data_IF_883827739289
#
_entry.id   IF_883827739289
#
_cell.length_a   1.000
_cell.length_b   1.000
_cell.length_c   1.000
_cell.angle_alpha   90.00
_cell.angle_beta   90.00
_cell.angle_gamma   90.00
#
_symmetry.space_group_name_H-M   'P 1'
#
loop_
_entity.id
_entity.type
_entity.pdbx_description
1 polymer ?
#
# COMPACT_ATOMS: atom_id res chain seq x y z
N UNK A 1 -25.25 -2.84 48.60
CA UNK A 1 -25.73 -4.23 48.49
C UNK A 1 -25.40 -4.97 47.98
N UNK A 2 -24.55 -6.28 48.27
CA UNK A 2 -24.25 -7.54 47.10
C UNK A 2 -23.43 -7.03 45.93
N UNK A 3 -22.18 -7.38 45.89
CA UNK A 3 -21.84 -8.94 46.38
C UNK A 3 -22.37 -9.74 45.19
N UNK A 4 -21.49 -10.42 44.58
CA UNK A 4 -20.36 -11.39 44.21
C UNK A 4 -20.28 -11.98 42.78
N UNK A 5 -19.44 -12.88 42.41
CA UNK A 5 -18.15 -13.73 42.41
C UNK A 5 -17.39 -13.60 41.60
N UNK A 6 -16.49 -14.10 41.59
CA UNK A 6 -14.87 -14.30 40.44
C UNK A 6 -15.13 -15.77 40.68
N UNK A 7 -14.67 -16.77 39.74
CA UNK A 7 -15.12 -18.11 40.14
C UNK A 7 -13.95 -18.71 38.91
N UNK A 8 -13.22 -19.11 39.63
CA UNK A 8 -11.44 -19.71 39.01
C UNK A 8 -11.97 -21.42 38.78
N UNK A 9 -11.55 -22.07 37.94
CA UNK A 9 -11.81 -23.88 37.47
C UNK A 9 -10.15 -24.13 37.46
N UNK A 10 -9.41 -24.72 38.02
CA UNK A 10 -8.39 -25.46 38.07
C UNK A 10 -9.24 -26.93 38.10
N UNK A 11 -8.67 -27.85 37.43
CA UNK A 11 -8.63 -29.15 36.89
C UNK A 11 -7.39 -29.90 36.98
N UNK A 12 -6.72 -30.84 38.08
CA UNK A 12 -5.85 -31.73 37.63
C UNK A 12 -6.36 -33.12 37.74
N UNK A 13 -6.29 -33.73 37.19
CA UNK A 13 -6.35 -35.56 37.67
C UNK A 13 -5.39 -36.03 36.38
N UNK A 14 -3.83 -36.84 37.02
CA UNK A 14 -3.38 -37.53 37.58
C UNK A 14 -3.53 -39.47 37.14
N UNK A 15 -2.87 -39.74 36.51
CA UNK A 15 -2.30 -41.56 36.42
C UNK A 15 -3.29 -42.06 34.77
N UNK A 16 -2.58 -43.20 34.97
CA UNK A 16 -1.68 -44.33 35.30
C UNK A 16 -1.25 -44.64 34.18
N UNK A 17 0.49 -45.34 34.13
CA UNK A 17 1.06 -46.26 33.08
C UNK A 17 0.96 -47.52 33.60
N UNK A 18 0.97 -48.68 32.56
CA UNK A 18 0.56 -49.81 32.45
C UNK A 18 1.78 -50.27 31.23
N UNK A 19 2.84 -50.64 31.89
CA UNK A 19 3.63 -51.98 31.38
C UNK A 19 2.62 -53.10 30.77
N UNK A 20 3.26 -53.27 29.52
CA UNK A 20 3.46 -55.19 29.32
C UNK A 20 4.56 -55.65 28.90
N UNK A 21 5.38 -56.53 29.27
CA UNK A 21 6.23 -57.26 28.56
C UNK A 21 5.72 -58.70 29.16
N UNK A 22 6.22 -59.62 27.37
CA UNK A 22 6.55 -60.80 27.60
C UNK A 22 6.93 -61.47 26.04
N UNK A 23 7.70 -61.61 26.18
CA UNK A 23 9.06 -63.04 25.76
C UNK A 23 8.18 -64.43 25.29
N UNK A 24 8.33 -64.98 23.91
CA UNK A 24 9.76 -65.26 23.75
C UNK A 24 9.56 -66.90 23.16
N UNK A 25 10.31 -67.12 21.98
CA UNK A 25 9.97 -68.35 21.59
C UNK A 25 10.19 -68.57 20.12
N UNK A 26 11.96 -69.14 19.79
CA UNK A 26 12.40 -69.30 18.56
C UNK A 26 11.82 -71.06 17.74
N UNK A 27 12.14 -70.95 16.37
CA UNK A 27 13.08 -72.47 15.87
C UNK A 27 12.54 -72.41 14.56
N UNK A 28 13.51 -72.44 13.42
CA UNK A 28 13.63 -73.44 12.40
C UNK A 28 13.27 -73.05 10.99
N UNK A 29 13.89 -72.51 10.34
CA UNK A 29 14.19 -72.76 8.53
C UNK A 29 13.69 -74.32 8.17
N UNK A 30 13.39 -74.17 6.56
CA UNK A 30 14.01 -74.85 5.75
C UNK A 30 13.88 -74.48 4.65
N UNK A 31 15.44 -74.30 3.84
CA UNK A 31 15.46 -74.72 2.07
C UNK A 31 15.09 -73.77 1.32
N UNK A 32 15.81 -73.06 0.86
CA UNK A 32 16.21 -72.24 -0.65
C UNK A 32 15.72 -72.92 -1.80
N UNK A 33 15.12 -72.96 -2.92
CA UNK A 33 15.41 -73.26 -4.43
C UNK A 33 16.25 -71.63 -4.96
N UNK A 34 17.33 -71.71 -6.20
CA UNK A 34 17.96 -70.65 -6.60
C UNK A 34 17.08 -71.17 -7.61
N UNK A 35 17.11 -69.63 -8.46
CA UNK A 35 17.15 -68.74 -9.67
C UNK A 35 15.38 -68.59 -10.00
N UNK A 36 16.19 -67.22 -11.12
CA UNK A 36 15.54 -66.48 -11.69
C UNK A 36 14.06 -66.25 -11.91
N UNK A 37 13.33 -65.31 -11.61
CA UNK A 37 12.72 -64.21 -12.67
C UNK A 37 12.87 -62.77 -12.31
N UNK A 38 13.50 -62.05 -13.18
CA UNK A 38 12.73 -60.68 -12.90
C UNK A 38 11.72 -59.70 -13.16
N UNK A 39 11.24 -59.29 -12.56
CA UNK A 39 10.15 -58.44 -12.54
C UNK A 39 10.12 -57.59 -11.35
N UNK A 40 11.26 -56.26 -11.62
CA UNK A 40 11.24 -55.39 -10.39
C UNK A 40 10.07 -54.83 -10.36
N UNK A 41 9.00 -54.64 -9.75
CA UNK A 41 7.69 -54.05 -9.68
C UNK A 41 8.42 -52.79 -9.14
N UNK A 42 9.22 -51.81 -10.13
CA UNK A 42 9.12 -50.31 -10.49
C UNK A 42 7.91 -49.83 -9.22
N UNK A 43 8.20 -49.18 -7.76
CA UNK A 43 7.40 -48.15 -7.26
C UNK A 43 7.82 -46.86 -7.74
N UNK A 44 6.48 -46.96 -8.99
CA UNK A 44 6.79 -45.74 -9.63
C UNK A 44 6.36 -44.50 -8.15
N UNK A 45 7.61 -44.15 -7.30
CA UNK A 45 7.48 -43.03 -6.57
C UNK A 45 7.47 -41.96 -7.83
N UNK A 46 6.01 -41.67 -8.03
CA UNK A 46 6.01 -40.21 -8.62
C UNK A 46 6.37 -39.05 -7.41
N UNK A 47 7.61 -38.48 -7.52
CA UNK A 47 8.25 -37.58 -6.75
C UNK A 47 7.18 -36.84 -7.20
N UNK A 48 6.75 -36.25 -5.82
CA UNK A 48 5.17 -35.59 -5.36
C UNK A 48 5.87 -34.26 -5.47
N UNK A 49 5.46 -33.57 -6.65
CA UNK A 49 5.84 -32.43 -7.29
C UNK A 49 5.57 -30.98 -6.15
N UNK A 50 6.57 -30.38 -5.89
CA UNK A 50 6.46 -29.18 -4.79
C UNK A 50 5.49 -28.35 -5.30
N UNK A 51 3.90 -28.11 -4.43
CA UNK A 51 2.93 -27.77 -5.29
C UNK A 51 3.13 -26.38 -4.84
N UNK A 52 3.94 -25.51 -4.64
CA UNK A 52 4.50 -24.28 -5.00
C UNK A 52 5.29 -23.98 -5.86
N UNK A 53 6.29 -24.95 -6.24
CA UNK A 53 7.21 -24.58 -7.40
C UNK A 53 7.46 -23.58 -8.63
N UNK A 54 6.12 -23.79 -8.90
CA UNK A 54 5.36 -22.76 -10.17
C UNK A 54 4.94 -21.60 -9.72
N UNK A 55 5.27 -21.21 -8.73
CA UNK A 55 5.14 -19.47 -7.71
C UNK A 55 6.29 -18.65 -7.84
N UNK A 56 6.62 -18.17 -9.02
CA UNK A 56 8.03 -17.70 -9.43
C UNK A 56 8.29 -16.83 -8.24
N UNK A 57 7.53 -15.69 -8.47
CA UNK A 57 7.59 -14.43 -7.81
C UNK A 57 5.86 -13.87 -7.21
N UNK A 58 6.06 -12.95 -6.06
CA UNK A 58 5.11 -12.22 -5.62
C UNK A 58 5.51 -10.80 -5.33
N UNK A 59 4.67 -10.14 -5.82
CA UNK A 59 5.37 -8.26 -5.78
C UNK A 59 3.63 -7.64 -5.13
N UNK A 60 3.67 -7.52 -4.28
CA UNK A 60 3.08 -6.03 -3.99
C UNK A 60 2.82 -5.14 -4.91
N UNK A 61 1.75 -4.64 -5.40
CA UNK A 61 1.96 -3.04 -6.02
C UNK A 61 0.42 -2.24 -5.29
N UNK A 62 0.21 -1.02 -5.96
CA UNK A 62 -0.85 0.02 -5.53
C UNK A 62 -1.88 -0.28 -6.75
N UNK A 63 -1.48 -0.93 -8.15
CA UNK A 63 -2.49 -1.30 -9.55
C UNK A 63 -1.41 -2.43 -10.11
N UNK A 64 -2.84 -2.97 -11.29
CA UNK A 64 -2.24 -4.20 -12.47
C UNK A 64 -2.89 -3.18 -13.42
N UNK A 65 -2.03 -3.69 -14.47
CA UNK A 65 -2.86 -3.29 -15.65
C UNK A 65 -2.71 -4.34 -16.74
N UNK A 66 -3.24 -4.51 -18.17
CA UNK A 66 -3.47 -5.19 -19.22
C UNK A 66 -3.89 -7.10 -18.69
N UNK A 67 -3.84 -7.32 -19.58
CA UNK A 67 -4.59 -8.95 -19.84
C UNK A 67 -3.60 -9.91 -18.76
N UNK A 68 -2.79 -9.39 -18.92
CA UNK A 68 -1.51 -10.06 -17.50
C UNK A 68 -1.47 -9.79 -16.49
N UNK A 69 -2.01 -8.76 -16.02
CA UNK A 69 -2.09 -8.07 -14.59
C UNK A 69 -0.88 -7.58 -14.25
N UNK A 70 -0.13 -6.90 -15.06
CA UNK A 70 1.21 -6.03 -14.88
C UNK A 70 0.82 -5.02 -13.89
N UNK A 71 2.26 -5.28 -13.01
CA UNK A 71 1.96 -4.51 -11.46
C UNK A 71 2.47 -3.16 -11.84
N UNK A 72 1.54 -2.55 -11.30
CA UNK A 72 1.44 -0.81 -10.97
C UNK A 72 1.89 -0.27 -10.06
N UNK A 73 2.84 0.57 -9.93
CA UNK A 73 4.12 1.59 -8.57
C UNK A 73 4.00 -0.20 -7.44
N UNK A 74 4.55 -0.94 -7.77
CA UNK A 74 5.23 -1.85 -6.51
C UNK A 74 5.42 -1.18 -5.38
N UNK A 75 5.15 -1.78 -4.89
CA UNK A 75 5.33 -0.97 -3.17
C UNK A 75 5.23 -2.27 -2.13
N UNK A 76 6.03 -2.28 -0.90
CA UNK A 76 6.03 -2.82 0.35
C UNK A 76 5.25 -1.84 1.09
N UNK A 77 5.38 -0.74 0.96
CA UNK A 77 4.64 0.40 1.84
C UNK A 77 3.29 1.12 1.18
N UNK A 78 2.04 1.20 1.82
CA UNK A 78 1.04 1.65 1.64
C UNK A 78 0.51 3.14 2.73
N UNK A 79 -0.27 3.82 1.91
CA UNK A 79 -0.98 4.97 2.33
C UNK A 79 -2.01 4.64 3.34
N UNK A 80 -2.58 5.21 4.31
CA UNK A 80 -4.27 5.00 4.86
C UNK A 80 -4.93 4.91 3.59
N UNK A 81 -4.99 5.93 2.83
CA UNK A 81 -5.82 6.67 2.08
C UNK A 81 -5.79 5.37 0.47
N UNK A 82 -5.16 4.34 0.34
CA UNK A 82 -4.96 4.05 -0.14
C UNK A 82 -6.14 2.92 -0.61
N UNK A 83 -6.74 3.06 -1.63
CA UNK A 83 -8.44 1.90 -1.94
C UNK A 83 -8.43 0.46 -2.35
N UNK A 84 -7.35 0.49 -3.09
CA UNK A 84 -7.13 -0.77 -3.38
C UNK A 84 -5.46 -1.37 -3.17
N UNK A 85 -4.94 -2.32 -2.70
CA UNK A 85 -3.83 -3.37 -2.82
C UNK A 85 -4.03 -4.68 -3.75
N UNK A 86 -3.01 -4.57 -4.56
CA UNK A 86 -2.81 -5.90 -5.43
C UNK A 86 -1.58 -6.64 -4.83
N UNK A 87 -1.57 -8.21 -4.59
CA UNK A 87 -0.72 -8.68 -4.44
C UNK A 87 -0.80 -9.96 -6.08
N UNK A 88 0.26 -9.38 -7.09
CA UNK A 88 0.72 -10.16 -7.91
C UNK A 88 1.73 -11.18 -7.80
N UNK A 89 0.65 -12.64 -8.66
CA UNK A 89 1.53 -13.65 -8.51
C UNK A 89 1.95 -14.14 -9.47
N UNK A 90 3.06 -14.22 -9.66
CA UNK A 90 4.00 -14.63 -11.04
C UNK A 90 3.91 -15.68 -11.39
N UNK A 91 3.58 -16.94 -12.16
CA UNK A 91 3.32 -18.43 -12.17
C UNK A 91 3.93 -19.00 -13.94
N UNK A 92 4.91 -19.60 -12.87
CA UNK A 92 5.58 -20.25 -14.34
C UNK A 92 5.43 -22.17 -14.76
N UNK A 93 4.75 -22.33 -15.90
CA UNK A 93 4.23 -23.69 -16.12
C UNK A 93 3.51 -24.89 -14.92
N UNK A 94 2.28 -23.60 -14.45
CA UNK A 94 1.30 -24.22 -13.87
C UNK A 94 0.65 -25.33 -13.45
N UNK A 95 0.41 -26.11 -12.85
CA UNK A 95 0.01 -27.17 -13.24
C UNK A 95 -1.74 -27.01 -13.96
N UNK A 96 -2.46 -27.49 -14.44
CA UNK A 96 -3.84 -27.24 -14.53
C UNK A 96 -4.68 -27.43 -13.41
N UNK A 97 -6.03 -27.44 -13.31
CA UNK A 97 -6.63 -27.30 -11.75
C UNK A 97 -5.63 -26.71 -10.62
N UNK A 98 -5.15 -26.32 -10.62
CA UNK A 98 -4.45 -25.75 -9.47
C UNK A 98 -4.82 -24.76 -8.61
N UNK A 99 -4.92 -24.76 -7.37
CA UNK A 99 -5.60 -23.95 -6.51
C UNK A 99 -4.37 -22.75 -5.90
N UNK A 100 -4.85 -21.51 -6.09
CA UNK A 100 -3.79 -20.38 -5.74
C UNK A 100 -4.81 -19.31 -4.71
N UNK A 101 -4.13 -19.14 -3.56
CA UNK A 101 -5.24 -18.47 -2.58
C UNK A 101 -4.38 -17.44 -1.78
N UNK A 102 -5.05 -16.53 -1.72
CA UNK A 102 -3.96 -15.36 -0.96
C UNK A 102 -5.23 -14.97 0.40
N UNK A 103 -4.87 -14.65 1.61
CA UNK A 103 -4.96 -14.26 2.70
C UNK A 103 -3.80 -13.36 3.09
N UNK A 104 -4.98 -12.40 3.64
CA UNK A 104 -4.89 -10.79 4.17
C UNK A 104 -4.70 -11.08 5.57
N UNK A 105 -3.88 -10.45 6.44
CA UNK A 105 -3.85 -10.43 7.60
C UNK A 105 -4.06 -9.00 8.29
N UNK A 106 -4.30 -8.00 8.98
CA UNK A 106 -3.58 -7.07 9.82
C UNK A 106 -2.81 -7.82 10.92
N UNK A 107 -1.41 -7.67 11.17
CA UNK A 107 -0.50 -8.23 12.24
C UNK A 107 -0.38 -7.27 13.40
N UNK A 108 -0.48 -6.00 13.38
CA UNK A 108 -0.25 -4.92 14.20
C UNK A 108 -0.55 -3.26 13.83
N UNK A 109 -1.83 -2.87 14.72
CA UNK A 109 -1.96 -1.46 14.18
C UNK A 109 -2.77 -1.30 15.77
N UNK A 110 -2.23 0.23 15.87
CA UNK A 110 -2.94 0.57 16.81
C UNK A 110 -4.46 0.91 17.54
N UNK A 111 -4.81 0.23 18.50
CA UNK A 111 -6.30 -0.18 18.26
C UNK A 111 -6.97 -1.51 17.98
N UNK A 112 -6.29 -2.14 17.36
CA UNK A 112 -7.09 -3.31 16.38
C UNK A 112 -6.21 -4.46 17.07
N UNK A 113 -7.02 -5.72 17.17
CA UNK A 113 -6.56 -6.87 17.49
C UNK A 113 -5.38 -7.34 16.56
N UNK A 114 -4.01 -7.33 17.15
CA UNK A 114 -3.36 -8.25 16.59
C UNK A 114 -3.27 -9.75 15.88
N UNK A 115 -2.86 -9.80 14.18
CA UNK A 115 -3.09 -11.20 14.00
C UNK A 115 -4.19 -11.22 13.43
N UNK A 116 -5.29 -10.45 12.95
CA UNK A 116 -6.36 -10.28 12.30
C UNK A 116 -6.58 -10.54 11.11
N UNK A 117 -7.28 -11.48 10.46
CA UNK A 117 -7.32 -11.90 9.15
C UNK A 117 -8.55 -10.90 8.65
N UNK A 118 -7.99 -10.29 7.30
CA UNK A 118 -8.53 -8.62 6.91
C UNK A 118 -9.74 -9.54 5.67
N UNK A 119 -9.06 -10.64 4.97
CA UNK A 119 -10.09 -11.50 3.62
C UNK A 119 -9.14 -12.31 3.20
N UNK A 120 -9.72 -12.96 2.13
CA UNK A 120 -9.56 -14.27 1.59
C UNK A 120 -10.08 -14.11 0.01
N UNK A 121 -9.63 -14.79 -0.82
CA UNK A 121 -9.72 -15.22 -1.81
C UNK A 121 -9.02 -16.07 -2.78
N UNK A 122 -9.66 -16.97 -3.64
CA UNK A 122 -8.78 -17.94 -4.57
C UNK A 122 -9.12 -17.97 -5.76
N UNK A 123 -8.31 -18.77 -6.75
CA UNK A 123 -8.31 -18.60 -8.17
C UNK A 123 -7.99 -20.59 -8.58
N UNK A 124 -8.79 -21.15 -9.45
CA UNK A 124 -8.19 -22.24 -9.63
C UNK A 124 -7.67 -22.41 -11.63
N UNK A 125 -6.40 -22.55 -11.70
CA UNK A 125 -5.73 -22.66 -12.86
C UNK A 125 -6.65 -23.66 -13.83
N UNK A 126 -7.54 -23.32 -14.68
CA UNK A 126 -8.28 -24.62 -15.69
C UNK A 126 -7.38 -25.21 -16.13
N UNK A 127 -6.54 -24.09 -17.25
CA UNK A 127 -5.49 -24.96 -18.46
C UNK A 127 -4.14 -24.92 -17.93
N UNK A 128 -3.48 -24.46 -16.84
CA UNK A 128 -2.16 -24.61 -16.46
C UNK A 128 -1.86 -23.74 -16.82
N UNK A 129 0.02 -23.98 -17.41
CA UNK A 129 0.36 -22.67 -17.73
C UNK A 129 1.34 -21.57 -16.95
N UNK A 130 1.59 -20.11 -18.06
CA UNK A 130 2.72 -19.29 -17.16
C UNK A 130 1.79 -17.69 -17.74
N UNK A 131 1.68 -17.54 -16.53
CA UNK A 131 0.54 -15.25 -16.35
C UNK A 131 0.94 -15.51 -14.88
N UNK A 132 0.57 -14.18 -14.65
CA UNK A 132 0.39 -13.76 -13.52
C UNK A 132 -1.35 -13.64 -13.20
N UNK A 133 -1.50 -14.52 -11.44
CA UNK A 133 -2.50 -13.85 -10.91
C UNK A 133 -2.40 -12.05 -10.32
N UNK A 134 -4.08 -11.52 -10.25
CA UNK A 134 -4.20 -10.35 -9.02
C UNK A 134 -4.98 -10.77 -7.81
N UNK A 135 -4.18 -10.78 -6.92
CA UNK A 135 -5.18 -10.66 -5.73
C UNK A 135 -5.48 -9.10 -4.98
N UNK A 136 -7.17 -8.93 -5.20
CA UNK A 136 -6.84 -7.64 -5.13
C UNK A 136 -7.48 -7.43 -3.69
N UNK A 137 -6.82 -6.42 -2.66
CA UNK A 137 -7.51 -6.60 -1.46
C UNK A 137 -8.18 -4.87 -1.55
N UNK A 138 -9.40 -4.59 -1.18
CA UNK A 138 -10.23 -3.57 -1.38
C UNK A 138 -10.97 -2.91 0.12
N UNK A 139 -10.40 -1.66 0.34
CA UNK A 139 -11.36 -1.05 1.78
C UNK A 139 -12.35 -0.16 1.15
N UNK A 140 -13.70 -0.56 2.00
CA UNK A 140 -14.91 -0.13 1.47
C UNK A 140 -15.32 0.90 2.60
N UNK A 141 -14.68 0.46 3.63
CA UNK A 141 -14.74 1.39 5.20
C UNK A 141 -14.21 2.31 5.73
N UNK A 142 -13.05 2.93 4.71
CA UNK A 142 -12.27 4.13 4.87
C UNK A 142 -10.84 4.22 4.86
N UNK A 143 -9.89 4.75 5.74
CA UNK A 143 -8.70 4.82 5.69
C UNK A 143 -7.94 3.57 6.27
N UNK A 144 -7.20 2.97 5.91
CA UNK A 144 -6.35 1.77 6.34
C UNK A 144 -5.91 2.42 7.69
N UNK A 145 -5.60 1.58 8.69
CA UNK A 145 -5.05 1.99 9.92
C UNK A 145 -3.43 1.91 9.99
N UNK A 146 -2.70 3.09 10.13
CA UNK A 146 -1.60 2.50 10.05
C UNK A 146 -0.89 1.30 11.04
N UNK A 147 -0.17 0.34 10.55
CA UNK A 147 0.08 -0.62 11.54
C UNK A 147 1.28 -1.77 10.09
N UNK A 148 1.19 -2.47 10.74
CA UNK A 148 1.95 -3.79 9.97
C UNK A 148 1.27 -4.70 8.83
N UNK A 149 1.20 -5.29 8.16
CA UNK A 149 -0.10 -6.63 7.45
C UNK A 149 1.10 -7.48 7.04
N UNK A 150 0.35 -8.46 5.90
CA UNK A 150 1.10 -9.10 5.78
C UNK A 150 0.24 -9.92 4.55
N UNK A 151 0.34 -10.68 3.71
CA UNK A 151 -0.46 -11.73 2.32
C UNK A 151 0.41 -12.83 2.69
N UNK A 152 -0.72 -13.74 2.85
CA UNK A 152 0.00 -15.34 2.51
C UNK A 152 -0.82 -15.96 1.20
N UNK A 153 0.13 -16.27 0.47
CA UNK A 153 0.17 -17.17 -0.91
C UNK A 153 0.18 -18.58 -0.71
N UNK A 154 -0.89 -19.06 -1.01
CA UNK A 154 -0.92 -20.30 -0.86
C UNK A 154 -1.28 -21.14 -2.16
N UNK A 155 -0.49 -22.39 -2.07
CA UNK A 155 -0.85 -23.32 -3.80
C UNK A 155 -1.21 -24.68 -3.08
N UNK A 156 -2.14 -25.34 -3.38
CA UNK A 156 -3.22 -26.34 -3.25
C UNK A 156 -3.28 -26.61 -1.03
N UNK A 157 -3.35 -25.70 -0.63
CA UNK A 157 -3.45 -25.43 0.51
C UNK A 157 -2.27 -25.30 1.47
N UNK A 158 -0.62 -25.46 0.80
CA UNK A 158 0.11 -25.47 1.17
C UNK A 158 1.25 -24.08 1.03
N UNK A 159 1.59 -23.16 1.99
CA UNK A 159 1.73 -21.72 1.69
C UNK A 159 3.25 -21.68 1.19
N UNK A 160 3.14 -20.76 0.17
CA UNK A 160 4.61 -20.93 -0.94
C UNK A 160 5.20 -20.31 -0.54
N UNK A 161 4.43 -18.53 -0.25
CA UNK A 161 5.09 -17.20 0.30
C UNK A 161 4.57 -16.58 0.95
N UNK A 162 5.42 -15.43 2.39
CA UNK A 162 4.40 -15.06 2.85
C UNK A 162 5.29 -13.57 2.69
N UNK A 163 4.53 -12.05 2.37
CA UNK A 163 4.81 -10.92 2.08
C UNK A 163 4.83 -9.82 3.12
N UNK A 164 5.36 -9.44 3.77
CA UNK A 164 4.82 -8.13 4.97
C UNK A 164 4.55 -6.96 4.16
N UNK A 165 3.56 -5.82 4.18
CA UNK A 165 3.72 -4.51 3.93
C UNK A 165 3.31 -3.92 4.89
N UNK A 166 3.87 -2.55 5.02
CA UNK A 166 3.43 -1.29 5.93
C UNK A 166 2.41 -0.43 5.23
N UNK A 167 1.07 -0.27 6.19
CA UNK A 167 0.71 0.89 5.67
C UNK A 167 1.14 1.82 7.08
N UNK A 168 1.70 2.82 6.50
CA UNK A 168 1.88 3.96 7.23
C UNK A 168 1.61 5.38 6.69
N UNK A 169 1.27 6.07 7.18
CA UNK A 169 0.85 8.08 7.20
C UNK A 169 2.62 7.63 6.37
N UNK A 170 2.10 8.04 4.94
CA UNK A 170 3.63 8.48 4.54
C UNK A 170 4.20 9.59 5.24
N UNK A 171 5.39 9.24 5.59
CA UNK A 171 6.36 10.89 5.85
C UNK A 171 7.18 11.01 4.35
N UNK A 172 6.87 10.20 3.98
CA UNK A 172 7.40 10.31 1.83
C UNK A 172 5.67 10.26 1.39
N UNK A 173 5.01 11.55 1.55
CA UNK A 173 4.41 11.88 0.48
C UNK A 173 5.26 11.57 -0.88
N UNK A 174 4.69 11.64 -1.67
CA UNK A 174 5.53 11.24 -3.23
C UNK A 174 6.75 12.67 -3.01
N UNK A 175 7.82 12.30 -3.14
CA UNK A 175 8.80 13.05 -3.22
C UNK A 175 8.98 13.25 -4.36
N UNK A 176 8.45 14.24 -5.20
CA UNK A 176 7.93 14.42 -6.61
C UNK A 176 9.33 14.83 -7.12
N UNK A 177 9.27 13.26 -8.16
CA UNK A 177 10.65 13.10 -9.14
C UNK A 177 10.81 14.39 -9.62
N UNK A 178 11.64 15.25 -10.25
CA UNK A 178 11.85 16.69 -9.74
C UNK A 178 11.44 17.08 -11.29
N UNK A 179 10.84 18.08 -10.92
CA UNK A 179 10.75 19.40 -11.77
C UNK A 179 9.17 19.25 -12.41
N UNK A 180 7.83 18.96 -11.64
CA UNK A 180 6.22 19.17 -12.14
C UNK A 180 6.16 20.78 -12.03
N UNK A 181 6.14 21.13 -10.71
CA UNK A 181 6.99 22.72 -10.25
C UNK A 181 7.77 22.62 -10.97
N UNK A 182 8.02 23.78 -11.56
CA UNK A 182 9.01 24.94 -12.54
C UNK A 182 10.03 25.88 -11.55
N UNK A 183 8.76 25.95 -11.21
CA UNK A 183 8.78 27.98 -10.81
C UNK A 183 7.86 28.53 -10.00
N UNK A 184 7.71 29.30 -8.63
CA UNK A 184 6.82 29.34 -8.11
C UNK A 184 7.33 31.40 -7.69
N UNK A 185 6.44 32.19 -8.16
CA UNK A 185 6.91 33.41 -8.15
C UNK A 185 5.74 34.10 -7.64
N UNK A 186 6.03 34.98 -6.35
CA UNK A 186 5.08 36.27 -5.71
C UNK A 186 5.23 37.42 -6.58
N UNK A 187 4.25 38.36 -7.21
CA UNK A 187 4.09 38.96 -8.57
C UNK A 187 3.01 40.18 -7.53
N UNK A 188 2.83 41.25 -8.49
CA UNK A 188 1.87 42.38 -7.73
C UNK A 188 0.81 42.04 -8.77
N UNK A 189 1.24 41.26 -10.22
CA UNK A 189 -0.27 41.28 -11.11
C UNK A 189 0.17 39.95 -11.89
N UNK A 190 -0.73 39.10 -12.44
CA UNK A 190 -0.52 38.30 -13.76
C UNK A 190 -0.77 38.55 -14.76
N UNK A 191 -0.24 38.29 -16.22
CA UNK A 191 -1.06 38.20 -17.16
C UNK A 191 -2.54 37.69 -17.36
N UNK A 192 -3.59 38.12 -18.11
CA UNK A 192 -5.01 37.54 -17.79
C UNK A 192 -5.07 36.36 -18.74
N UNK A 193 -4.55 35.87 -19.71
CA UNK A 193 -4.71 34.49 -20.13
C UNK A 193 -3.85 33.57 -19.84
N UNK A 194 -2.35 33.62 -19.70
CA UNK A 194 -1.64 32.87 -19.04
C UNK A 194 -1.09 32.63 -17.93
N UNK A 195 -1.88 33.63 -16.98
CA UNK A 195 -1.22 33.90 -16.31
C UNK A 195 0.53 34.20 -15.49
N UNK A 196 1.08 34.47 -16.31
CA UNK A 196 2.48 34.84 -16.21
C UNK A 196 2.81 36.21 -15.21
N UNK A 197 3.75 36.10 -14.38
CA UNK A 197 3.47 36.87 -13.54
C UNK A 197 4.50 37.92 -13.61
N UNK A 198 3.55 39.17 -13.62
CA UNK A 198 4.20 40.85 -13.97
C UNK A 198 4.46 41.18 -12.93
N UNK A 199 5.38 42.33 -12.41
CA UNK A 199 6.53 42.42 -11.69
C UNK A 199 6.39 41.36 -10.20
N UNK A 200 7.14 40.40 -10.44
CA UNK A 200 7.35 39.89 -9.37
C UNK A 200 7.92 40.20 -8.09
N UNK A 201 7.78 40.21 -7.09
CA UNK A 201 8.24 41.00 -5.77
C UNK A 201 8.09 39.95 -4.25
N UNK A 202 8.67 40.08 -3.54
CA UNK A 202 8.63 39.70 -2.18
C UNK A 202 8.23 40.75 -0.90
N UNK A 203 8.36 41.60 -1.42
CA UNK A 203 7.54 43.09 -0.65
C UNK A 203 6.64 43.45 -1.18
N UNK A 204 5.43 43.93 -0.77
CA UNK A 204 3.91 44.58 -1.06
C UNK A 204 3.44 45.36 -0.17
N UNK A 205 2.83 46.57 -0.56
CA UNK A 205 2.40 47.49 -0.06
C UNK A 205 0.61 47.35 0.84
N UNK A 206 0.56 47.94 1.94
CA UNK A 206 -0.57 47.27 2.73
C UNK A 206 -2.00 47.58 1.81
N UNK A 207 -1.73 48.63 1.29
CA UNK A 207 -2.92 48.99 -0.19
C UNK A 207 -2.75 48.35 -1.70
N UNK A 208 -2.59 47.48 -1.63
CA UNK A 208 -1.72 46.80 -3.09
C UNK A 208 -3.62 46.02 -2.96
N UNK A 209 -4.04 45.83 -4.31
CA UNK A 209 -5.01 45.85 -4.77
C UNK A 209 -4.79 44.06 -4.65
N UNK A 210 -4.25 43.51 -4.78
CA UNK A 210 -4.31 41.74 -4.81
C UNK A 210 -2.53 41.49 -5.01
N UNK A 211 -1.98 40.54 -4.01
CA UNK A 211 -0.92 39.74 -4.20
C UNK A 211 -1.40 38.49 -4.56
N UNK A 212 -0.42 37.97 -5.90
CA UNK A 212 -0.25 37.26 -6.74
C UNK A 212 0.65 35.82 -6.30
N UNK A 213 0.34 34.88 -6.33
CA UNK A 213 1.30 33.27 -6.53
C UNK A 213 1.14 33.15 -7.48
N UNK A 214 2.21 32.97 -8.89
CA UNK A 214 1.78 31.90 -10.02
C UNK A 214 2.94 30.95 -9.82
N UNK A 215 2.15 29.88 -10.00
CA UNK A 215 3.44 28.65 -10.47
C UNK A 215 3.16 28.31 -11.56
N UNK A 216 4.54 28.05 -11.90
CA UNK A 216 4.81 26.99 -13.54
C UNK A 216 4.68 25.78 -13.16
N UNK A 217 3.61 24.64 -14.14
CA UNK A 217 4.21 23.21 -14.16
C UNK A 217 4.22 22.75 -15.52
N UNK A 218 5.11 21.55 -15.46
CA UNK A 218 4.98 20.92 -16.82
C UNK A 218 4.96 19.81 -16.49
N UNK A 219 4.65 18.65 -17.54
CA UNK A 219 4.49 17.60 -17.63
C UNK A 219 3.59 16.98 -15.92
N UNK A 220 2.42 17.80 -15.98
CA UNK A 220 1.57 17.43 -14.45
C UNK A 220 1.17 16.11 -15.53
N UNK A 221 0.64 15.29 -14.33
CA UNK A 221 -0.02 14.17 -14.50
C UNK A 221 -1.66 14.41 -14.40
N UNK A 222 -2.36 13.94 -15.34
CA UNK A 222 -3.80 14.18 -15.41
C UNK A 222 -4.32 13.43 -14.05
N UNK A 223 -5.46 14.30 -13.58
CA UNK A 223 -5.65 13.89 -12.06
C UNK A 223 -5.39 14.65 -10.93
N UNK A 224 -3.80 15.09 -11.24
CA UNK A 224 -2.99 16.24 -10.27
C UNK A 224 -3.86 17.31 -9.56
N UNK A 225 -4.05 17.17 -8.60
CA UNK A 225 -4.52 18.55 -7.46
C UNK A 225 -3.43 19.34 -6.77
N UNK A 226 -3.52 21.11 -6.86
CA UNK A 226 -2.33 21.40 -6.84
C UNK A 226 -3.47 22.30 -5.69
N UNK A 227 -2.61 22.76 -4.87
CA UNK A 227 -3.23 24.21 -3.81
C UNK A 227 -2.63 24.40 -3.03
N UNK A 228 -3.49 26.05 -2.83
CA UNK A 228 -2.37 26.96 -2.00
C UNK A 228 -2.94 27.23 -0.94
N UNK A 229 -2.19 27.68 -0.02
CA UNK A 229 -2.60 28.02 1.18
C UNK A 229 -1.82 29.28 1.75
N UNK A 230 -2.66 30.21 2.15
CA UNK A 230 -2.32 31.54 2.16
C UNK A 230 -2.44 32.05 4.07
N UNK A 231 -1.48 32.87 4.70
CA UNK A 231 -1.17 32.38 5.65
C UNK A 231 -0.59 34.47 6.18
N UNK A 232 -2.16 34.97 6.66
CA UNK A 232 -1.70 36.36 6.73
C UNK A 232 -1.56 36.87 8.54
N UNK A 233 -1.10 37.49 8.80
CA UNK A 233 -0.52 37.45 10.18
C UNK A 233 -2.08 37.79 10.61
N UNK A 234 -2.01 37.22 12.07
CA UNK A 234 -3.26 37.37 12.79
C UNK A 234 -4.47 36.78 12.25
N UNK A 235 -4.78 36.17 11.06
CA UNK A 235 -5.49 35.76 10.51
C UNK A 235 -6.19 34.14 10.34
N UNK A 236 -7.05 33.40 10.31
CA UNK A 236 -6.86 32.23 9.80
C UNK A 236 -6.14 32.02 8.46
N UNK A 237 -5.80 30.66 8.02
CA UNK A 237 -5.36 30.49 6.73
C UNK A 237 -6.28 30.40 5.75
N UNK A 238 -6.12 30.58 4.48
CA UNK A 238 -6.88 30.48 3.45
C UNK A 238 -7.02 29.59 2.41
N UNK A 239 -7.10 28.69 1.79
CA UNK A 239 -7.10 27.45 1.25
C UNK A 239 -7.91 27.84 -0.09
N UNK A 240 -7.23 27.73 -1.09
CA UNK A 240 -7.77 27.76 -2.67
C UNK A 240 -6.74 26.74 -3.37
N UNK A 241 -7.93 25.39 -4.23
CA UNK A 241 -7.42 24.50 -5.15
C UNK A 241 -7.32 25.23 -6.65
N UNK A 242 -6.12 25.17 -6.99
CA UNK A 242 -6.14 25.22 -8.40
C UNK A 242 -6.06 24.43 -9.79
N UNK A 243 -6.96 24.86 -10.49
CA UNK A 243 -7.47 23.68 -11.51
C UNK A 243 -6.88 24.43 -12.89
N UNK A 244 -5.24 23.50 -13.11
CA UNK A 244 -4.93 23.44 -14.35
C UNK A 244 -5.78 24.07 -15.73
N UNK A 245 -5.66 25.04 -15.93
CA UNK A 245 -6.61 25.31 -17.52
C UNK A 245 -5.54 24.62 -18.34
N UNK A 246 -6.24 25.54 -19.80
CA UNK A 246 -5.10 25.67 -20.58
C UNK A 246 -3.61 26.35 -20.84
N UNK A 247 -3.60 26.86 -19.58
CA UNK A 247 -1.79 27.41 -19.33
C UNK A 247 -1.27 26.38 -18.41
N UNK A 248 0.63 26.87 -18.90
CA UNK A 248 1.26 25.98 -17.50
C UNK A 248 1.57 26.89 -16.48
N UNK A 249 1.08 27.68 -16.62
CA UNK A 249 0.16 28.62 -15.13
C UNK A 249 -0.41 28.41 -14.42
N UNK A 250 -0.75 27.97 -13.22
CA UNK A 250 -1.36 28.13 -12.54
C UNK A 250 -1.58 29.65 -11.85
N UNK A 251 -2.36 30.39 -11.02
CA UNK A 251 -2.36 31.58 -9.76
C UNK A 251 -3.36 31.58 -8.91
N UNK A 252 -2.85 32.11 -7.81
CA UNK A 252 -4.40 32.54 -7.26
C UNK A 252 -3.95 33.63 -6.74
N UNK A 253 -4.30 34.13 -5.73
CA UNK A 253 -4.15 35.81 -5.28
C UNK A 253 -5.02 35.65 -3.76
N UNK A 254 -4.23 36.67 -3.29
CA UNK A 254 -4.78 37.36 -2.22
C UNK A 254 -5.80 38.31 -2.30
N UNK A 255 -6.96 38.85 -1.89
CA UNK A 255 -7.57 40.00 -1.52
C UNK A 255 -7.01 40.81 -0.53
N UNK A 256 -7.21 42.37 -0.37
CA UNK A 256 -7.08 43.15 1.09
C UNK A 256 -8.49 43.04 1.83
N UNK A 257 -8.87 43.22 3.03
CA UNK A 257 -9.82 43.67 3.38
C UNK A 257 -10.37 45.19 3.47
N UNK A 258 -11.46 45.24 3.68
CA UNK A 258 -11.48 47.34 3.53
C UNK A 258 -10.65 47.81 4.36
N UNK A 259 -10.05 47.78 4.80
CA UNK A 259 -8.87 48.05 5.98
C UNK A 259 -7.35 47.92 5.35
N UNK A 260 -7.30 47.24 4.01
CA UNK A 260 -6.09 47.03 3.18
C UNK A 260 -5.69 45.52 3.99
N UNK A 261 -4.53 45.06 3.42
CA UNK A 261 -3.67 43.93 3.69
C UNK A 261 -2.93 44.11 5.14
N UNK A 262 -2.98 43.25 5.94
CA UNK A 262 -2.08 43.07 7.68
C UNK A 262 -1.01 43.67 6.97
N UNK A 263 -0.30 44.23 8.00
CA UNK A 263 1.23 44.58 7.91
C UNK A 263 2.12 43.72 8.53
N UNK A 264 3.33 42.90 7.84
CA UNK A 264 3.83 42.06 8.54
C UNK A 264 4.35 41.28 7.74
N UNK A 265 4.82 39.61 8.48
CA UNK A 265 5.08 38.72 7.45
C UNK A 265 4.60 37.70 7.13
N UNK A 266 4.23 37.22 6.16
CA UNK A 266 3.17 36.17 5.36
C UNK A 266 4.11 35.35 5.00
N UNK A 267 3.05 34.16 4.96
CA UNK A 267 3.80 32.76 4.15
C UNK A 267 2.44 32.16 2.92
N UNK A 268 3.10 31.41 1.91
CA UNK A 268 2.28 31.04 1.13
C UNK A 268 2.74 29.71 0.77
N UNK A 269 1.72 28.44 1.06
CA UNK A 269 2.42 27.39 0.85
C UNK A 269 2.23 26.53 -0.51
N UNK A 270 2.59 26.00 -1.08
CA UNK A 270 2.47 25.69 -2.55
C UNK A 270 1.87 23.87 -2.22
N UNK A 271 0.98 23.21 -2.11
CA UNK A 271 0.75 21.73 -2.40
C UNK A 271 0.17 20.95 -3.99
N UNK A 272 0.70 20.08 -3.99
CA UNK A 272 0.63 19.10 -5.15
C UNK A 272 0.22 17.65 -4.73
N UNK A 273 -1.23 17.31 -4.92
CA UNK A 273 -1.89 16.25 -4.37
C UNK A 273 -1.74 15.82 -2.60
N UNK A 274 -2.02 16.85 -1.46
CA UNK A 274 -2.00 17.02 -0.48
C UNK A 274 -0.48 17.46 0.10
N UNK A 275 0.73 17.17 -0.32
CA UNK A 275 1.67 17.04 -0.40
C UNK A 275 2.44 18.71 -0.38
N UNK A 276 2.49 19.35 0.97
CA UNK A 276 3.45 20.54 0.63
C UNK A 276 4.41 20.38 -0.35
N UNK A 277 5.00 21.15 -1.29
CA UNK A 277 5.92 21.21 -2.38
C UNK A 277 7.14 22.47 -2.54
N UNK A 278 6.40 23.50 -1.53
CA UNK A 278 7.43 24.83 -1.44
C UNK A 278 6.83 25.89 -1.05
N UNK A 279 7.41 26.52 -0.17
CA UNK A 279 6.93 27.70 0.83
C UNK A 279 7.42 28.53 0.78
N UNK A 280 7.16 30.10 0.47
CA UNK A 280 7.10 31.56 -0.20
C UNK A 280 6.95 32.18 0.96
N UNK A 281 8.07 33.01 1.61
CA UNK A 281 7.79 33.92 2.57
C UNK A 281 7.79 35.66 1.97
N UNK A 282 7.20 36.40 2.44
CA UNK A 282 6.78 37.71 1.92
C UNK A 282 6.34 38.91 3.03
N UNK A 283 7.13 39.72 2.60
CA UNK A 283 6.33 40.97 3.14
C UNK A 283 5.40 41.81 2.78
N UNK A 284 4.25 42.61 3.89
CA UNK A 284 3.32 44.00 3.82
C UNK A 284 3.78 45.00 4.24
N UNK A 285 4.07 45.76 3.98
CA UNK A 285 4.64 47.05 4.78
C UNK A 285 3.72 48.37 3.88
#
# INVERSE_FOLDING_TARGET
>A
MRNAKSTIIALVFLSAIILLAACGGETAAPTAPTALNATGVARSTTAESDPTAYITNVVLAKGAQGDNYDPVDVSDTFEPSQKTLHAIVSLQAAPADAEVRAEWYLIEATGYAPNSKIDESGLSIKQGGTRNLDFTLENTQGAWPPGTYQVKIFSNGVLAVTKNFKIEASSDAPTASPSVIKQIVLAQAVKPDTFEPVNPTTQFQANAPAIYTAVLIENSPPGTIYRVRWYPPGQEPLEKELSPGHSLWLESHLLPSDGGFPTGEYKVEIYMNDQLVDTKTFTVE
#
